data_IF_491591397939
#
_entry.id   IF_491591397939
#
_cell.length_a   1.000
_cell.length_b   1.000
_cell.length_c   1.000
_cell.angle_alpha   90.00
_cell.angle_beta   90.00
_cell.angle_gamma   90.00
#
_symmetry.space_group_name_H-M   'P 1'
#
loop_
_entity.id
_entity.type
_entity.pdbx_description
1 polymer ?
#
# COMPACT_ATOMS: atom_id res chain seq x y z
N UNK A 1 -20.12 -29.67 -9.02
CA UNK A 1 -20.77 -28.45 -9.91
C UNK A 1 -19.81 -27.15 -9.48
N UNK A 2 -18.81 -26.82 -10.31
CA UNK A 2 -18.20 -25.87 -9.99
C UNK A 2 -18.12 -25.27 -11.18
N UNK A 3 -18.50 -23.89 -11.23
CA UNK A 3 -18.75 -22.64 -11.80
C UNK A 3 -17.30 -21.86 -12.28
N UNK A 4 -16.35 -22.10 -13.04
CA UNK A 4 -15.43 -21.25 -13.85
C UNK A 4 -16.05 -19.92 -13.70
N UNK A 5 -15.92 -18.91 -13.26
CA UNK A 5 -16.30 -17.36 -13.57
C UNK A 5 -15.25 -17.06 -14.59
N UNK A 6 -15.44 -16.94 -15.87
CA UNK A 6 -14.79 -16.18 -16.51
C UNK A 6 -15.01 -14.26 -16.59
N UNK A 7 -13.80 -14.30 -15.91
CA UNK A 7 -13.92 -12.05 -16.19
C UNK A 7 -13.48 -11.89 -17.49
N UNK A 8 -14.34 -11.76 -17.95
CA UNK A 8 -14.85 -10.71 -19.88
C UNK A 8 -13.84 -9.44 -19.20
N UNK A 9 -12.48 -9.18 -19.24
CA UNK A 9 -11.80 -7.80 -19.00
C UNK A 9 -12.45 -7.62 -20.90
N UNK A 10 -13.25 -6.87 -20.43
CA UNK A 10 -13.81 -5.43 -22.05
C UNK A 10 -12.54 -4.69 -22.46
N UNK A 11 -11.80 -5.47 -23.16
CA UNK A 11 -10.95 -4.57 -23.69
C UNK A 11 -11.10 -3.76 -24.78
N UNK A 12 -11.55 -3.07 -24.64
CA UNK A 12 -12.16 -1.93 -25.41
C UNK A 12 -11.50 -0.86 -25.65
N UNK A 13 -10.37 -0.60 -25.75
CA UNK A 13 -9.21 0.47 -25.29
C UNK A 13 -8.23 0.57 -26.03
N UNK A 14 -7.84 -0.70 -26.37
CA UNK A 14 -6.30 -0.76 -27.00
C UNK A 14 -6.35 -1.11 -28.52
N UNK A 15 -7.69 -1.43 -29.01
CA UNK A 15 -7.73 -1.69 -30.27
C UNK A 15 -7.85 -0.25 -30.99
N UNK A 16 -8.20 0.97 -30.92
CA UNK A 16 -7.77 2.06 -31.14
C UNK A 16 -5.78 2.67 -31.48
N UNK A 17 -4.88 2.26 -30.53
CA UNK A 17 -3.35 2.43 -30.71
C UNK A 17 -3.05 1.18 -31.48
N UNK A 18 -3.21 0.24 -32.60
CA UNK A 18 -2.94 -0.42 -33.41
C UNK A 18 -3.91 -0.16 -34.82
N UNK A 19 -4.65 0.59 -34.99
CA UNK A 19 -5.14 0.59 -36.35
C UNK A 19 -4.96 2.05 -36.51
N UNK A 20 -4.09 2.23 -36.78
CA UNK A 20 -2.83 3.17 -37.57
C UNK A 20 -2.47 2.40 -38.32
N UNK A 21 -3.15 2.43 -40.10
CA UNK A 21 -2.64 1.45 -40.75
C UNK A 21 -1.40 1.71 -41.27
N UNK A 22 -0.40 0.29 -41.22
CA UNK A 22 0.53 0.16 -41.54
C UNK A 22 0.97 0.40 -43.00
N UNK A 23 0.32 1.20 -43.64
CA UNK A 23 0.58 2.18 -45.02
C UNK A 23 1.10 3.48 -44.69
N UNK A 24 0.08 4.17 -43.50
CA UNK A 24 0.23 5.79 -43.44
C UNK A 24 0.91 6.54 -42.49
N UNK A 25 1.39 5.86 -41.90
CA UNK A 25 2.39 7.11 -41.02
C UNK A 25 3.11 6.11 -40.21
N UNK A 26 4.50 6.31 -41.02
CA UNK A 26 6.00 6.25 -39.93
C UNK A 26 5.63 7.69 -39.61
N UNK A 27 5.73 7.47 -38.08
CA UNK A 27 5.40 8.51 -37.43
C UNK A 27 6.50 10.22 -37.69
N UNK A 28 5.98 11.22 -38.34
CA UNK A 28 6.90 12.31 -38.52
C UNK A 28 8.51 12.28 -37.83
N UNK A 29 8.41 11.89 -36.67
CA UNK A 29 9.75 11.57 -35.44
C UNK A 29 10.64 10.95 -36.52
N UNK A 30 10.59 9.48 -36.94
CA UNK A 30 11.09 8.90 -37.73
C UNK A 30 11.97 9.23 -39.25
N UNK A 31 11.45 10.46 -39.71
CA UNK A 31 12.22 10.70 -40.60
C UNK A 31 12.96 11.99 -40.37
N UNK A 32 13.48 12.17 -38.59
CA UNK A 32 13.95 13.10 -37.66
C UNK A 32 15.26 12.63 -37.92
N UNK A 33 16.69 13.50 -37.55
CA UNK A 33 18.22 12.86 -36.67
C UNK A 33 17.68 11.99 -35.73
N UNK A 34 18.56 11.64 -35.41
CA UNK A 34 18.81 10.35 -34.18
C UNK A 34 18.12 10.82 -33.03
N UNK A 35 18.73 12.30 -32.80
CA UNK A 35 18.08 12.64 -31.29
C UNK A 35 16.49 12.63 -31.27
N UNK A 36 15.94 13.29 -32.33
CA UNK A 36 14.44 13.06 -32.40
C UNK A 36 14.00 11.48 -32.18
N UNK A 37 14.64 10.74 -32.83
CA UNK A 37 14.09 9.31 -32.29
C UNK A 37 14.51 9.05 -31.01
N UNK A 38 15.27 9.70 -30.68
CA UNK A 38 15.93 9.06 -29.32
C UNK A 38 15.09 9.63 -28.00
N UNK A 39 14.17 11.06 -27.98
CA UNK A 39 13.52 11.59 -27.25
C UNK A 39 12.19 10.66 -27.52
N UNK A 40 11.69 10.78 -28.67
CA UNK A 40 10.29 9.77 -28.79
C UNK A 40 10.86 8.94 -28.14
N UNK A 41 11.45 7.84 -28.13
CA UNK A 41 11.53 6.45 -27.75
C UNK A 41 11.62 6.49 -26.03
N UNK A 42 12.55 8.00 -25.56
CA UNK A 42 12.20 7.91 -23.73
C UNK A 42 10.66 8.68 -23.92
N UNK A 43 9.76 9.36 -24.48
CA UNK A 43 8.38 9.95 -24.04
C UNK A 43 7.65 8.56 -24.19
N UNK A 44 7.61 7.50 -25.28
CA UNK A 44 6.65 6.73 -25.08
C UNK A 44 7.02 5.61 -24.23
N UNK A 45 8.59 5.42 -23.68
CA UNK A 45 8.87 4.73 -22.63
C UNK A 45 8.23 5.33 -21.46
N UNK A 46 8.11 6.10 -21.09
CA UNK A 46 7.37 7.46 -19.95
C UNK A 46 6.17 6.99 -19.65
N UNK A 47 5.53 6.82 -21.07
CA UNK A 47 3.83 7.06 -21.30
C UNK A 47 3.56 5.76 -21.15
N UNK A 48 4.57 4.58 -21.17
CA UNK A 48 4.09 3.22 -20.95
C UNK A 48 4.37 2.75 -19.54
N UNK A 49 5.40 3.23 -18.70
CA UNK A 49 5.40 3.21 -17.10
C UNK A 49 4.35 4.13 -16.55
N UNK A 50 3.75 5.12 -17.28
CA UNK A 50 2.22 5.98 -16.19
C UNK A 50 1.05 5.21 -16.68
N UNK A 51 1.01 4.93 -17.74
CA UNK A 51 0.07 3.92 -18.46
C UNK A 51 -0.38 2.44 -17.38
N UNK A 52 1.12 1.74 -17.02
CA UNK A 52 0.95 0.62 -15.88
C UNK A 52 0.47 0.98 -14.73
N UNK A 53 0.19 2.35 -14.15
CA UNK A 53 -0.17 3.15 -12.90
C UNK A 53 1.62 3.27 -12.04
N UNK A 54 2.76 3.52 -12.54
CA UNK A 54 3.68 3.88 -12.04
C UNK A 54 4.43 5.06 -11.62
N UNK A 55 4.24 5.64 -10.90
CA UNK A 55 4.75 7.02 -10.50
C UNK A 55 6.17 7.34 -10.26
N UNK A 56 6.61 8.19 -11.23
CA UNK A 56 7.82 9.28 -11.26
C UNK A 56 8.38 9.51 -10.03
N UNK A 57 9.56 9.08 -9.54
CA UNK A 57 10.05 9.50 -8.26
C UNK A 57 9.95 8.33 -6.91
N UNK A 58 8.84 7.27 -7.20
CA UNK A 58 8.75 6.32 -6.27
C UNK A 58 8.61 5.37 -7.29
N UNK A 59 8.08 5.32 -7.69
CA UNK A 59 8.15 3.35 -8.26
C UNK A 59 9.32 3.49 -9.72
N UNK A 60 9.30 4.38 -10.12
CA UNK A 60 10.76 4.59 -11.14
C UNK A 60 11.32 6.28 -11.36
N UNK A 61 12.86 6.07 -12.14
CA UNK A 61 13.55 7.62 -11.73
C UNK A 61 13.90 7.70 -13.75
N UNK A 62 13.84 8.39 -13.89
CA UNK A 62 14.01 9.06 -15.44
C UNK A 62 15.46 9.62 -15.29
N UNK A 63 16.72 9.67 -15.86
CA UNK A 63 18.00 10.38 -16.74
C UNK A 63 19.04 10.76 -14.68
N UNK A 64 18.14 9.48 -14.24
CA UNK A 64 19.19 9.41 -12.95
C UNK A 64 20.89 8.97 -13.61
N UNK A 65 21.51 10.03 -12.57
CA UNK A 65 23.01 10.09 -12.91
C UNK A 65 23.76 8.98 -11.57
N UNK A 66 24.63 8.28 -12.38
CA UNK A 66 24.83 7.27 -11.27
C UNK A 66 26.45 6.83 -11.33
N UNK A 67 27.25 6.64 -10.45
CA UNK A 67 28.72 6.70 -11.01
C UNK A 67 29.49 5.30 -10.69
N UNK A 68 29.58 4.99 -11.27
CA UNK A 68 30.19 3.44 -11.19
C UNK A 68 31.67 3.26 -10.40
N UNK A 69 32.13 2.75 -10.07
CA UNK A 69 33.52 2.14 -9.20
C UNK A 69 34.46 2.92 -9.70
N UNK A 70 34.74 3.23 -11.12
CA UNK A 70 35.98 4.50 -11.42
C UNK A 70 35.79 5.83 -11.77
N UNK A 71 34.29 6.18 -10.79
CA UNK A 71 34.01 7.74 -10.65
C UNK A 71 33.34 8.06 -12.41
N UNK A 72 33.12 7.05 -13.28
CA UNK A 72 32.30 7.47 -14.31
C UNK A 72 30.70 7.69 -14.39
N UNK A 73 30.16 8.95 -15.11
CA UNK A 73 28.71 9.00 -14.75
C UNK A 73 28.28 7.93 -15.70
N UNK A 74 27.55 7.62 -15.32
CA UNK A 74 26.64 6.87 -16.09
C UNK A 74 25.14 6.98 -15.95
N UNK A 75 24.37 7.48 -17.05
CA UNK A 75 22.82 7.59 -17.36
C UNK A 75 22.45 6.96 -18.30
N UNK A 76 21.52 5.96 -17.22
CA UNK A 76 19.87 5.04 -17.61
C UNK A 76 19.13 5.82 -17.84
N UNK A 77 18.38 5.39 -19.08
CA UNK A 77 17.58 6.79 -19.82
C UNK A 77 15.97 6.32 -18.54
N UNK A 78 16.17 4.78 -18.30
CA UNK A 78 14.70 4.61 -17.01
C UNK A 78 15.58 3.47 -16.18
N UNK A 79 15.25 3.88 -14.73
CA UNK A 79 15.24 2.65 -13.42
C UNK A 79 14.11 2.93 -13.03
N UNK A 80 13.48 1.72 -12.89
CA UNK A 80 12.33 1.09 -11.86
C UNK A 80 12.54 0.46 -11.05
N UNK A 81 12.12 0.73 -9.96
CA UNK A 81 12.46 0.64 -8.73
C UNK A 81 11.86 -0.74 -8.65
N UNK A 82 11.98 -1.92 -7.72
CA UNK A 82 11.28 -3.25 -6.93
C UNK A 82 11.49 -3.23 -5.77
N UNK A 83 10.91 -3.81 -5.07
CA UNK A 83 10.65 -4.07 -3.71
C UNK A 83 11.95 -4.82 -3.73
N UNK A 84 12.06 -4.47 -1.99
CA UNK A 84 13.33 -5.14 -1.50
C UNK A 84 14.80 -4.40 -2.14
N UNK A 85 14.40 -3.17 -2.49
CA UNK A 85 16.03 -2.78 -2.84
C UNK A 85 16.42 -3.01 -4.23
N UNK A 86 15.78 -3.85 -4.68
CA UNK A 86 16.48 -4.10 -6.07
C UNK A 86 15.85 -3.12 -7.53
N UNK A 87 15.79 -2.97 -8.45
CA UNK A 87 15.28 -2.46 -9.71
C UNK A 87 15.91 -2.75 -11.49
N UNK A 88 15.20 -2.45 -12.02
CA UNK A 88 15.36 -2.78 -13.24
C UNK A 88 15.83 -1.65 -14.22
N UNK A 89 16.53 -1.93 -14.94
CA UNK A 89 17.19 -0.67 -16.08
C UNK A 89 16.73 -0.96 -16.95
N UNK A 90 16.58 0.22 -18.07
CA UNK A 90 15.68 0.05 -19.02
C UNK A 90 16.08 1.43 -19.93
N UNK A 91 16.72 0.73 -21.02
CA UNK A 91 17.22 1.92 -22.01
C UNK A 91 16.67 1.88 -23.20
N UNK A 92 16.49 3.20 -23.78
CA UNK A 92 15.39 3.58 -25.28
C UNK A 92 15.77 3.30 -26.53
N UNK A 93 17.59 3.52 -26.33
CA UNK A 93 18.15 4.57 -27.54
C UNK A 93 18.25 3.07 -28.89
N UNK A 94 17.62 3.67 -29.38
CA UNK A 94 17.64 2.31 -30.61
C UNK A 94 17.29 3.25 -32.08
N UNK A 95 18.21 3.28 -32.75
CA UNK A 95 18.12 4.01 -34.16
C UNK A 95 17.29 3.13 -35.31
N UNK A 96 16.49 3.81 -36.05
CA UNK A 96 15.49 3.58 -36.30
C UNK A 96 15.74 3.69 -38.19
N UNK A 97 16.56 4.35 -38.26
CA UNK A 97 17.07 4.89 -39.69
C UNK A 97 16.59 3.60 -40.43
N UNK A 98 17.65 2.55 -40.31
CA UNK A 98 17.75 1.78 -41.82
C UNK A 98 16.27 1.18 -41.60
N UNK A 99 15.77 1.28 -40.40
CA UNK A 99 14.61 0.61 -40.67
C UNK A 99 13.41 1.51 -41.59
N UNK A 100 13.71 2.49 -41.15
CA UNK A 100 12.42 3.84 -42.17
C UNK A 100 13.17 3.37 -43.41
N UNK A 101 14.40 3.14 -43.99
CA UNK A 101 15.28 3.35 -45.39
C UNK A 101 14.45 2.02 -46.07
N UNK A 102 14.35 0.96 -44.95
CA UNK A 102 14.02 -0.47 -45.49
C UNK A 102 12.91 -0.41 -45.93
N UNK A 103 11.50 0.50 -45.31
CA UNK A 103 10.30 0.37 -46.28
C UNK A 103 10.23 1.31 -46.92
N UNK A 104 10.95 2.28 -47.34
CA UNK A 104 11.06 3.56 -48.24
C UNK A 104 11.60 2.99 -49.61
N UNK A 105 12.84 2.16 -49.89
CA UNK A 105 13.48 1.41 -51.13
C UNK A 105 12.19 0.67 -51.63
N UNK A 106 12.36 1.01 -53.10
CA UNK A 106 11.54 0.38 -54.07
C UNK A 106 12.37 -0.68 -54.07
N UNK A 107 13.62 -0.54 -54.24
CA UNK A 107 14.82 -1.47 -55.23
C UNK A 107 14.87 -2.49 -54.39
N UNK A 108 14.84 -3.74 -54.84
CA UNK A 108 15.28 -4.74 -54.00
C UNK A 108 16.11 -5.14 -52.96
N UNK A 109 17.26 -4.76 -54.04
CA UNK A 109 19.10 -4.95 -53.84
C UNK A 109 19.33 -4.04 -52.61
N UNK A 110 18.35 -2.64 -52.72
CA UNK A 110 18.59 -1.69 -51.28
C UNK A 110 17.81 -1.80 -50.54
N UNK A 111 16.91 -2.72 -50.57
CA UNK A 111 15.88 -2.83 -49.33
C UNK A 111 16.84 -4.59 -48.76
N UNK A 112 17.22 -5.23 -49.20
CA UNK A 112 17.90 -6.22 -48.40
C UNK A 112 19.48 -5.72 -47.82
N UNK A 113 20.00 -4.06 -48.33
CA UNK A 113 21.50 -3.70 -47.68
C UNK A 113 20.61 -3.24 -46.55
N UNK A 114 20.03 -2.07 -46.62
CA UNK A 114 18.88 -1.57 -45.30
C UNK A 114 18.46 -2.47 -44.27
N UNK A 115 18.37 -4.06 -44.96
CA UNK A 115 17.76 -4.97 -43.51
C UNK A 115 19.06 -5.36 -43.00
N UNK A 116 20.23 -5.74 -43.78
CA UNK A 116 21.41 -5.49 -43.18
C UNK A 116 22.13 -5.04 -41.65
N UNK A 117 21.67 -3.54 -42.59
CA UNK A 117 21.98 -2.26 -41.64
C UNK A 117 21.41 -2.36 -40.46
N UNK A 118 20.25 -2.69 -40.30
CA UNK A 118 19.38 -2.62 -39.72
C UNK A 118 19.30 -3.58 -38.37
N UNK A 119 19.84 -4.70 -38.78
CA UNK A 119 20.18 -5.30 -38.02
C UNK A 119 21.57 -5.77 -37.58
N UNK A 120 22.88 -4.92 -38.24
CA UNK A 120 24.01 -4.57 -37.84
C UNK A 120 23.68 -3.34 -36.36
N UNK A 121 22.52 -2.72 -36.89
CA UNK A 121 22.35 -1.46 -35.85
C UNK A 121 21.68 -2.14 -34.54
N UNK A 122 20.84 -3.00 -34.80
CA UNK A 122 20.77 -3.66 -33.63
C UNK A 122 21.90 -4.31 -32.67
N UNK A 123 22.89 -4.97 -32.92
CA UNK A 123 23.61 -5.47 -32.80
C UNK A 123 24.89 -4.64 -31.96
N UNK A 124 24.90 -3.52 -32.41
CA UNK A 124 25.59 -2.68 -32.23
C UNK A 124 25.41 -1.49 -30.48
N UNK A 125 23.73 -1.75 -30.83
CA UNK A 125 23.15 -0.95 -30.02
C UNK A 125 22.97 -2.30 -28.64
N UNK A 126 23.08 -3.62 -28.80
CA UNK A 126 23.51 -4.35 -27.78
C UNK A 126 24.70 -4.17 -27.42
N UNK A 127 25.65 -4.10 -27.96
CA UNK A 127 26.91 -4.48 -27.49
C UNK A 127 27.62 -2.64 -26.70
N UNK A 128 26.56 -1.65 -26.87
CA UNK A 128 27.19 -0.67 -26.47
C UNK A 128 26.08 -0.52 -25.66
N UNK A 129 25.21 -1.11 -24.99
CA UNK A 129 24.60 -1.27 -24.27
C UNK A 129 25.32 -2.19 -22.85
N UNK A 130 25.59 -3.10 -23.35
CA UNK A 130 26.46 -4.06 -22.49
C UNK A 130 27.66 -3.56 -22.07
N UNK A 131 28.39 -3.11 -22.81
CA UNK A 131 29.68 -2.13 -22.52
C UNK A 131 29.71 -1.03 -21.17
N UNK A 132 28.36 -0.69 -21.16
CA UNK A 132 28.11 0.42 -19.88
C UNK A 132 27.89 -0.18 -18.98
N UNK A 133 27.85 -1.49 -18.67
CA UNK A 133 28.08 -2.37 -17.15
C UNK A 133 27.25 -1.64 -16.10
N UNK A 134 25.94 -1.01 -16.66
CA UNK A 134 24.95 -0.62 -15.64
C UNK A 134 24.93 -2.01 -14.29
N UNK A 135 25.05 -2.97 -14.04
CA UNK A 135 24.83 -4.15 -13.20
C UNK A 135 26.46 -3.72 -12.00
N UNK A 136 27.42 -2.85 -12.21
CA UNK A 136 28.74 -2.51 -11.60
C UNK A 136 28.23 -0.58 -11.04
N UNK A 137 27.09 -0.33 -11.29
CA UNK A 137 26.73 0.74 -10.87
C UNK A 137 26.53 0.49 -9.02
N UNK A 138 27.57 1.26 -8.18
CA UNK A 138 27.61 0.98 -6.60
C UNK A 138 26.31 1.67 -5.99
N UNK A 139 25.44 2.39 -6.47
CA UNK A 139 24.26 2.40 -5.76
C UNK A 139 22.94 1.62 -6.10
N UNK A 140 23.39 0.74 -6.90
CA UNK A 140 21.68 0.30 -7.67
C UNK A 140 22.32 -1.44 -7.31
N UNK A 141 20.69 -2.42 -6.71
CA UNK A 141 20.98 -3.76 -6.85
C UNK A 141 20.02 -4.24 -8.20
N UNK A 142 20.98 -4.12 -8.99
CA UNK A 142 20.77 -4.23 -10.38
C UNK A 142 20.24 -5.82 -10.51
N UNK A 143 18.98 -6.05 -11.34
CA UNK A 143 18.88 -7.80 -11.91
C UNK A 143 20.50 -8.16 -13.02
N UNK A 144 20.54 -9.29 -12.83
CA UNK A 144 21.77 -9.64 -14.04
C UNK A 144 21.93 -9.20 -15.49
N UNK A 145 20.57 -8.69 -16.11
CA UNK A 145 19.97 -8.18 -17.17
C UNK A 145 19.42 -6.55 -17.51
N UNK A 146 19.71 -5.93 -18.36
CA UNK A 146 19.15 -4.83 -18.64
C UNK A 146 18.16 -4.88 -19.99
N UNK A 147 17.27 -4.42 -19.78
CA UNK A 147 16.43 -4.18 -20.75
C UNK A 147 16.39 -3.05 -21.89
N UNK A 148 16.46 -3.76 -23.01
CA UNK A 148 16.64 -2.45 -24.60
C UNK A 148 15.26 -2.48 -24.98
N UNK A 149 14.41 -1.75 -24.80
CA UNK A 149 13.33 -0.99 -24.99
C UNK A 149 13.22 -0.78 -27.26
N UNK A 150 12.60 -1.58 -27.74
CA UNK A 150 12.30 -1.16 -29.32
C UNK A 150 11.20 -0.51 -29.10
N UNK A 151 11.13 0.66 -29.30
CA UNK A 151 9.14 1.10 -29.35
C UNK A 151 8.63 1.24 -30.43
N UNK A 152 9.34 0.20 -31.66
CA UNK A 152 8.34 0.13 -33.00
C UNK A 152 8.80 -1.45 -32.87
N UNK A 153 7.08 -2.15 -32.89
CA UNK A 153 6.93 -3.61 -32.98
C UNK A 153 7.17 -4.49 -33.91
N UNK A 154 6.98 -3.72 -35.33
CA UNK A 154 7.28 -3.98 -36.53
C UNK A 154 9.03 -4.24 -36.82
N UNK A 155 9.98 -3.21 -36.42
CA UNK A 155 11.23 -2.90 -36.15
C UNK A 155 12.10 -3.97 -35.53
N UNK A 156 11.60 -4.15 -34.12
CA UNK A 156 11.86 -5.65 -33.43
C UNK A 156 11.96 -6.73 -34.59
N UNK A 157 10.13 -6.73 -34.51
CA UNK A 157 9.99 -8.17 -35.79
C UNK A 157 10.79 -8.88 -36.69
N UNK A 158 11.27 -7.36 -37.93
CA UNK A 158 12.12 -7.12 -38.83
C UNK A 158 13.39 -7.69 -38.41
N UNK A 159 14.27 -7.44 -37.43
CA UNK A 159 15.06 -7.69 -36.28
C UNK A 159 15.80 -8.91 -36.51
N UNK A 160 14.46 -9.47 -35.71
CA UNK A 160 14.53 -10.81 -35.08
C UNK A 160 14.62 -12.07 -36.58
N UNK A 161 12.97 -11.84 -37.76
CA UNK A 161 13.38 -12.35 -38.55
C UNK A 161 14.20 -12.72 -39.52
N UNK A 162 15.31 -11.39 -39.82
CA UNK A 162 16.32 -11.42 -40.64
C UNK A 162 17.61 -12.30 -39.47
N UNK A 163 17.57 -11.89 -38.07
CA UNK A 163 18.55 -12.71 -37.30
C UNK A 163 17.99 -13.50 -36.26
N UNK A 164 17.80 -14.55 -36.33
CA UNK A 164 16.99 -15.75 -35.58
C UNK A 164 18.55 -16.05 -33.96
N UNK A 165 19.53 -15.78 -34.52
CA UNK A 165 20.43 -15.88 -33.48
C UNK A 165 20.56 -14.50 -32.44
N UNK A 166 19.95 -13.04 -32.43
CA UNK A 166 20.02 -11.97 -32.06
C UNK A 166 19.63 -12.14 -30.47
N UNK A 167 18.37 -12.62 -30.57
CA UNK A 167 18.07 -12.47 -28.88
C UNK A 167 19.09 -13.66 -28.32
N UNK A 168 19.42 -14.85 -28.46
CA UNK A 168 19.90 -15.05 -27.62
C UNK A 168 21.38 -15.11 -27.37
N UNK A 169 21.49 -14.44 -28.46
CA UNK A 169 22.60 -13.70 -28.61
C UNK A 169 23.18 -12.72 -27.54
N UNK A 170 21.89 -11.81 -27.45
CA UNK A 170 22.13 -10.37 -26.55
C UNK A 170 21.65 -10.79 -25.08
N UNK A 171 21.04 -12.05 -24.94
CA UNK A 171 20.61 -12.80 -23.40
C UNK A 171 22.17 -13.18 -22.87
N UNK A 172 22.59 -14.24 -23.47
CA UNK A 172 23.17 -15.24 -23.41
C UNK A 172 25.19 -14.27 -23.14
N UNK A 173 24.80 -13.44 -24.27
CA UNK A 173 26.84 -13.05 -23.96
C UNK A 173 26.44 -11.89 -23.49
N UNK A 174 25.48 -11.11 -23.63
CA UNK A 174 25.54 -9.72 -23.27
C UNK A 174 25.07 -8.80 -22.34
N UNK A 175 24.01 -9.90 -21.43
CA UNK A 175 22.53 -9.68 -20.40
C UNK A 175 22.14 -8.83 -20.90
N UNK A 176 22.00 -8.83 -21.87
CA UNK A 176 20.65 -7.67 -22.56
C UNK A 176 19.14 -8.24 -23.42
N UNK A 177 18.76 -7.65 -22.81
CA UNK A 177 16.83 -8.66 -23.19
C UNK A 177 16.04 -7.18 -23.77
N UNK A 178 16.21 -7.46 -25.50
CA UNK A 178 15.44 -6.71 -26.05
C UNK A 178 13.82 -6.80 -26.20
N UNK A 179 13.32 -5.89 -25.68
CA UNK A 179 12.05 -5.75 -25.76
C UNK A 179 11.05 -4.81 -26.64
N UNK A 180 10.20 -5.22 -27.16
CA UNK A 180 9.35 -4.31 -27.73
C UNK A 180 8.16 -3.87 -27.12
N UNK A 181 7.48 -2.96 -27.33
CA UNK A 181 5.98 -2.29 -26.63
C UNK A 181 5.16 -3.25 -25.57
N UNK A 182 5.18 -4.10 -26.63
CA UNK A 182 3.93 -5.67 -25.98
C UNK A 182 4.64 -5.53 -24.72
N UNK A 183 5.36 -6.44 -25.12
CA UNK A 183 6.16 -7.28 -24.15
C UNK A 183 6.31 -6.19 -23.03
N UNK A 184 7.28 -5.27 -22.76
CA UNK A 184 7.80 -4.00 -22.04
C UNK A 184 6.22 -3.73 -21.24
N UNK A 185 5.15 -3.51 -22.32
CA UNK A 185 3.65 -2.96 -20.83
C UNK A 185 3.53 -4.59 -20.18
N UNK A 186 3.41 -5.55 -20.87
CA UNK A 186 3.64 -6.84 -20.31
C UNK A 186 4.29 -6.90 -18.75
N UNK A 187 5.57 -6.55 -18.92
CA UNK A 187 6.70 -6.55 -17.45
C UNK A 187 6.58 -5.73 -16.33
N UNK A 188 6.01 -4.45 -16.92
CA UNK A 188 6.09 -3.34 -16.35
C UNK A 188 4.42 -3.43 -15.81
N UNK A 189 3.34 -3.71 -16.26
CA UNK A 189 2.19 -4.34 -15.41
C UNK A 189 2.56 -5.40 -14.70
N UNK A 190 3.13 -6.26 -14.89
CA UNK A 190 4.03 -7.36 -13.60
C UNK A 190 4.33 -6.69 -12.43
N UNK A 191 5.11 -5.68 -12.61
CA UNK A 191 5.86 -4.99 -11.71
C UNK A 191 4.75 -4.27 -10.66
N UNK A 192 4.01 -3.51 -11.65
CA UNK A 192 2.61 -2.53 -10.91
C UNK A 192 1.80 -3.91 -10.10
N UNK A 193 1.58 -4.67 -10.34
CA UNK A 193 1.20 -5.67 -9.62
C UNK A 193 2.19 -6.10 -8.49
N UNK A 194 3.37 -6.15 -8.45
CA UNK A 194 4.38 -6.62 -7.53
C UNK A 194 4.23 -5.32 -6.06
N UNK A 195 4.20 -4.37 -6.72
CA UNK A 195 4.42 -3.08 -5.64
C UNK A 195 3.08 -2.97 -5.12
N UNK A 196 1.59 -3.49 -5.70
CA UNK A 196 0.14 -3.55 -4.92
C UNK A 196 0.47 -4.52 -4.12
N UNK A 197 0.63 -5.70 -4.17
CA UNK A 197 1.22 -6.88 -2.86
C UNK A 197 1.66 -6.36 -1.72
N UNK A 198 2.92 -5.59 -2.30
CA UNK A 198 4.00 -5.11 -1.41
C UNK A 198 3.38 -4.10 -0.02
N UNK A 199 2.51 -3.07 -0.42
CA UNK A 199 1.72 -2.04 -0.26
C UNK A 199 0.50 -3.27 0.60
N UNK A 200 0.16 -3.78 0.09
CA UNK A 200 -0.95 -5.11 0.84
C UNK A 200 -0.23 -5.14 2.03
N UNK A 201 0.44 -5.68 1.97
CA UNK A 201 1.47 -6.20 2.64
C UNK A 201 1.73 -5.83 4.09
N UNK A 202 2.32 -4.24 3.94
CA UNK A 202 2.96 -3.59 4.73
C UNK A 202 1.66 -2.66 5.47
N UNK A 203 0.37 -2.41 4.87
CA UNK A 203 -0.92 -2.27 5.10
C UNK A 203 -1.28 -3.14 6.27
N UNK A 204 -1.32 -4.18 6.02
CA UNK A 204 -1.55 -5.34 7.22
C UNK A 204 -0.59 -5.29 8.41
N UNK A 205 0.01 -5.66 8.25
CA UNK A 205 1.13 -4.96 9.33
C UNK A 205 1.05 -3.97 10.10
N UNK A 206 0.80 -2.67 9.48
CA UNK A 206 0.42 -1.48 10.14
C UNK A 206 -0.87 -1.57 10.70
N UNK A 207 -1.67 -2.45 10.33
CA UNK A 207 -3.25 -2.87 10.78
C UNK A 207 -3.20 -3.18 12.33
N UNK A 208 -2.35 -4.75 11.99
CA UNK A 208 -1.76 -5.47 13.11
C UNK A 208 -0.98 -4.36 14.37
N UNK A 209 -0.63 -4.02 13.92
CA UNK A 209 0.22 -2.61 14.92
C UNK A 209 -0.69 -2.10 15.80
N UNK A 210 -1.29 -1.42 14.76
CA UNK A 210 -2.20 -0.47 15.40
C UNK A 210 -3.72 -1.24 16.20
N UNK A 211 -3.95 -2.09 15.76
CA UNK A 211 -4.88 -3.36 16.49
C UNK A 211 -4.25 -3.43 17.68
N UNK A 212 -2.77 -4.06 18.09
CA UNK A 212 -2.32 -4.32 19.14
C UNK A 212 -2.51 -2.92 20.11
N UNK A 213 -1.75 -1.94 19.72
CA UNK A 213 -2.14 -0.70 20.32
C UNK A 213 -3.19 -0.10 20.75
N UNK A 214 -4.28 -0.70 20.19
CA UNK A 214 -5.79 -0.22 20.76
C UNK A 214 -6.39 -0.91 21.76
N UNK A 215 -5.85 -2.37 21.56
CA UNK A 215 -6.32 -3.33 22.90
C UNK A 215 -5.62 -2.86 24.10
N UNK A 216 -4.60 -2.59 24.45
CA UNK A 216 -3.74 -2.09 25.10
C UNK A 216 -4.25 -0.77 25.85
N UNK A 217 -4.67 0.05 25.20
CA UNK A 217 -5.91 1.06 25.76
C UNK A 217 -7.19 0.55 25.91
N UNK A 218 -7.53 -0.25 25.11
CA UNK A 218 -8.66 -0.55 26.18
C UNK A 218 -8.36 -1.45 27.30
N UNK A 219 -7.81 -2.25 27.21
CA UNK A 219 -7.72 -2.77 28.64
C UNK A 219 -7.03 -1.65 30.18
N UNK A 220 -6.75 -1.15 29.44
CA UNK A 220 -6.14 -0.34 30.47
C UNK A 220 -7.50 0.47 31.18
N UNK A 221 -8.31 1.26 30.03
CA UNK A 221 -9.96 1.72 30.20
C UNK A 221 -10.93 1.20 31.06
N UNK A 222 -10.94 -0.18 31.01
CA UNK A 222 -11.51 -1.29 31.37
C UNK A 222 -11.22 -1.47 33.23
N UNK A 223 -9.57 -1.18 33.05
CA UNK A 223 -9.12 -0.97 34.64
C UNK A 223 -9.66 -0.08 35.22
N UNK A 224 -9.32 0.94 34.85
CA UNK A 224 -9.89 2.35 35.17
C UNK A 224 -11.58 2.38 35.37
N UNK A 225 -12.81 1.74 34.51
CA UNK A 225 -13.95 1.26 35.05
C UNK A 225 -13.97 0.71 36.02
N UNK A 226 -13.37 -0.59 36.50
CA UNK A 226 -13.38 -1.60 37.62
C UNK A 226 -13.43 -0.47 38.56
N UNK A 227 -11.93 0.22 38.75
CA UNK A 227 -11.45 1.46 39.73
C UNK A 227 -12.95 2.41 40.02
N UNK A 228 -13.13 3.00 39.04
CA UNK A 228 -14.23 3.81 39.26
C UNK A 228 -15.63 3.08 40.31
N UNK A 229 -15.77 2.12 39.59
CA UNK A 229 -16.85 0.58 40.26
C UNK A 229 -16.41 0.72 41.71
N UNK A 230 -15.59 0.48 41.99
CA UNK A 230 -14.94 0.17 43.46
C UNK A 230 -15.01 1.35 44.06
N UNK A 231 -14.85 2.55 44.06
CA UNK A 231 -14.85 3.90 44.45
C UNK A 231 -16.50 4.07 44.96
N UNK A 232 -16.62 4.11 43.73
CA UNK A 232 -18.32 4.39 44.25
C UNK A 232 -19.42 3.45 45.15
N UNK A 233 -18.84 1.68 45.30
CA UNK A 233 -19.11 0.77 46.08
C UNK A 233 -18.82 1.34 47.79
N UNK A 234 -17.49 1.70 47.61
CA UNK A 234 -17.00 2.72 48.71
C UNK A 234 -17.21 4.15 49.44
N UNK A 235 -17.85 4.39 48.57
CA UNK A 235 -18.52 6.09 48.92
C UNK A 235 -19.82 5.53 49.15
N UNK A 236 -20.61 4.48 48.60
CA UNK A 236 -22.37 4.22 48.99
C UNK A 236 -21.89 3.71 50.32
N UNK A 237 -21.20 2.47 50.52
CA UNK A 237 -20.83 2.00 51.92
C UNK A 237 -20.34 2.97 53.31
N UNK A 238 -20.02 4.26 52.81
CA UNK A 238 -19.42 5.22 53.72
C UNK A 238 -20.75 6.21 53.60
N UNK A 239 -21.82 6.13 52.78
CA UNK A 239 -22.52 6.64 52.90
C UNK A 239 -23.80 6.14 54.08
N UNK A 240 -24.11 5.12 54.08
CA UNK A 240 -24.82 3.82 54.38
C UNK A 240 -24.55 3.80 56.10
N UNK A 241 -23.05 4.35 56.07
CA UNK A 241 -22.56 3.66 57.70
C UNK A 241 -22.95 5.42 58.35
N UNK A 242 -22.87 6.21 57.57
CA UNK A 242 -23.44 7.47 58.25
C UNK A 242 -24.76 7.92 58.59
N UNK A 243 -25.15 7.10 57.73
CA UNK A 243 -27.20 7.37 57.58
C UNK A 243 -27.49 6.78 58.54
N UNK A 244 -26.75 5.47 58.91
CA UNK A 244 -26.67 4.67 59.73
C UNK A 244 -26.81 5.06 61.48
N UNK A 245 -25.50 6.14 61.23
CA UNK A 245 -25.54 6.83 62.61
C UNK A 245 -26.22 7.81 62.48
N UNK A 246 -26.82 8.58 61.99
CA UNK A 246 -27.57 9.75 61.65
C UNK A 246 -29.13 9.46 61.98
N UNK A 247 -30.18 7.86 61.18
CA UNK A 247 -31.28 7.86 61.57
C UNK A 247 -31.49 6.45 61.23
N UNK A 248 -30.87 5.70 61.26
CA UNK A 248 -31.44 4.36 60.66
C UNK A 248 -30.95 3.48 62.03
N UNK A 249 -29.72 3.62 62.66
CA UNK A 249 -28.93 2.52 63.43
C UNK A 249 -30.03 2.55 64.80
N UNK A 250 -29.86 1.17 65.75
CA UNK A 250 -30.84 1.24 67.19
C UNK A 250 -30.59 2.95 67.93
N UNK A 251 -29.39 3.49 67.90
CA UNK A 251 -28.70 4.48 68.70
C UNK A 251 -28.82 5.76 67.83
N UNK A 252 -29.47 6.11 66.79
CA UNK A 252 -29.07 7.20 66.31
C UNK A 252 -29.52 8.56 66.55
N UNK A 253 -28.68 9.36 65.79
CA UNK A 253 -28.58 10.92 66.45
C UNK A 253 -29.94 11.90 66.44
N UNK A 254 -30.80 11.37 65.33
CA UNK A 254 -32.21 11.69 65.17
C UNK A 254 -33.02 11.76 66.42
N UNK A 255 -33.04 10.46 66.89
CA UNK A 255 -33.83 9.72 68.05
C UNK A 255 -33.14 10.32 69.21
N UNK A 256 -32.09 10.50 69.68
CA UNK A 256 -31.36 10.90 70.59
C UNK A 256 -31.97 12.42 70.39
N UNK A 257 -31.95 13.61 69.46
CA UNK A 257 -32.27 14.66 69.59
C UNK A 257 -33.81 14.95 70.07
N UNK A 258 -34.16 13.86 69.49
CA UNK A 258 -35.56 14.40 69.57
C UNK A 258 -36.35 13.81 71.17
N UNK A 259 -36.02 12.84 71.60
CA UNK A 259 -35.93 12.72 72.94
C UNK A 259 -35.39 13.80 73.98
N UNK A 260 -33.91 14.81 73.57
CA UNK A 260 -33.67 16.02 74.46
C UNK A 260 -34.71 16.89 74.40
N UNK A 261 -35.31 16.97 72.73
CA UNK A 261 -35.94 18.42 73.02
C UNK A 261 -37.51 17.68 73.66
N UNK A 262 -38.06 16.74 73.72
CA UNK A 262 -39.03 16.06 74.83
C UNK A 262 -38.83 16.36 76.59
N UNK A 263 -37.31 15.97 76.57
CA UNK A 263 -37.12 16.66 77.61
C UNK A 263 -37.34 18.29 78.30
N UNK A 264 -37.80 18.82 76.98
CA UNK A 264 -37.63 20.35 77.61
C UNK A 264 -36.69 21.57 77.09
N UNK A 265 -36.03 20.80 76.43
CA UNK A 265 -34.53 21.31 75.52
C UNK A 265 -35.38 22.90 74.18
N UNK A 266 -35.00 23.61 74.48
CA UNK A 266 -35.81 24.80 73.37
C UNK A 266 -34.91 25.09 72.40
N UNK A 267 -35.35 24.53 71.19
CA UNK A 267 -35.04 24.23 69.71
C UNK A 267 -35.58 25.46 68.79
N UNK A 268 -34.26 26.44 67.96
CA UNK A 268 -35.16 27.65 67.22
C UNK A 268 -35.86 26.59 65.60
N UNK A 269 -34.93 25.02 65.46
CA UNK A 269 -35.24 24.43 64.37
C UNK A 269 -36.00 23.33 64.59
N UNK A 270 -36.60 22.72 63.39
CA UNK A 270 -36.73 20.92 63.62
C UNK A 270 -35.64 20.47 62.40
N UNK A 271 -36.17 19.24 62.88
CA UNK A 271 -35.18 18.55 61.84
C UNK A 271 -36.52 17.74 60.77
N UNK A 272 -35.63 17.79 59.84
CA UNK A 272 -37.07 17.21 58.43
C UNK A 272 -37.67 15.96 58.66
N UNK A 273 -39.15 16.01 58.55
CA UNK A 273 -39.78 14.98 59.03
C UNK A 273 -39.95 13.97 58.25
N UNK A 274 -39.35 13.60 57.20
CA UNK A 274 -38.49 12.50 56.22
C UNK A 274 -37.58 11.96 57.49
N UNK A 275 -36.56 12.46 58.23
CA UNK A 275 -35.54 12.12 58.89
C UNK A 275 -35.88 11.10 60.06
N UNK A 276 -36.94 11.45 60.91
CA UNK A 276 -37.80 11.43 61.97
C UNK A 276 -38.42 10.50 61.75
N UNK A 277 -39.06 10.34 60.51
CA UNK A 277 -40.02 9.24 59.96
C UNK A 277 -39.22 8.01 59.76
N UNK A 278 -38.02 8.17 59.10
CA UNK A 278 -36.75 6.81 59.67
C UNK A 278 -36.87 6.22 60.22
N UNK A 279 -35.90 7.12 61.38
CA UNK A 279 -35.69 7.40 62.82
C UNK A 279 -36.56 6.50 63.48
N UNK A 280 -37.62 6.07 62.86
CA UNK A 280 -38.91 5.50 63.82
C UNK A 280 -39.30 4.14 63.23
N UNK A 281 -39.56 4.11 61.60
CA UNK A 281 -39.74 3.04 61.53
C UNK A 281 -39.06 1.45 61.01
N UNK A 282 -37.67 2.08 61.65
CA UNK A 282 -36.61 1.10 61.15
C UNK A 282 -36.54 0.47 62.93
N UNK A 283 -37.21 0.64 63.81
CA UNK A 283 -37.50 -0.44 65.10
C UNK A 283 -38.84 -1.24 64.94
N UNK A 284 -39.41 -1.42 63.68
CA UNK A 284 -40.63 -2.41 63.18
C UNK A 284 -40.19 -3.73 62.61
N UNK A 285 -38.40 -3.82 62.43
CA UNK A 285 -38.12 -5.05 61.66
C UNK A 285 -38.88 -5.52 60.47
N UNK A 286 -39.00 -4.86 59.35
CA UNK A 286 -39.30 -5.02 58.06
C UNK A 286 -38.57 -4.56 57.18
N UNK A 287 -37.57 -6.10 57.03
CA UNK A 287 -36.49 -5.18 55.64
C UNK A 287 -36.64 -5.44 54.58
N UNK A 288 -36.93 -4.18 54.02
CA UNK A 288 -37.22 -4.30 52.40
C UNK A 288 -36.50 -4.41 51.70
N UNK A 289 -36.39 -6.03 50.71
CA UNK A 289 -35.95 -6.11 49.77
C UNK A 289 -36.38 -5.50 48.67
N UNK A 290 -35.45 -4.44 48.16
CA UNK A 290 -35.58 -3.73 46.85
C UNK A 290 -34.17 -3.27 46.46
N UNK A 291 -33.30 -3.84 46.07
CA UNK A 291 -32.36 -3.36 45.18
C UNK A 291 -31.57 -5.05 44.18
N UNK A 292 -32.08 -5.37 43.62
CA UNK A 292 -31.26 -5.93 42.38
C UNK A 292 -29.95 -5.33 41.91
N UNK A 293 -29.13 -6.39 42.18
CA UNK A 293 -28.05 -5.89 41.83
C UNK A 293 -27.88 -6.22 40.21
N UNK A 294 -27.29 -5.16 38.91
CA UNK A 294 -26.47 -5.80 37.96
C UNK A 294 -26.14 -7.03 37.82
N UNK A 295 -26.15 -7.36 36.98
CA UNK A 295 -25.21 -8.78 36.75
C UNK A 295 -23.88 -8.09 36.95
N UNK A 296 -23.53 -9.50 37.40
CA UNK A 296 -21.84 -9.11 37.43
C UNK A 296 -21.46 -9.79 36.28
N UNK A 297 -20.30 -8.98 35.46
CA UNK A 297 -19.38 -9.25 34.74
C UNK A 297 -18.74 -10.41 34.64
N UNK A 298 -18.61 -11.70 35.52
CA UNK A 298 -17.87 -12.83 35.28
C UNK A 298 -18.80 -13.99 34.91
N UNK A 299 -20.18 -13.59 34.56
CA UNK A 299 -21.08 -14.33 33.74
C UNK A 299 -20.64 -14.61 32.29
N UNK A 300 -20.06 -13.55 31.53
CA UNK A 300 -19.92 -13.53 30.02
C UNK A 300 -18.76 -14.10 29.63
N UNK A 301 -17.78 -14.56 30.67
CA UNK A 301 -16.34 -15.45 30.59
C UNK A 301 -16.93 -16.67 29.85
N UNK A 302 -18.05 -17.57 30.93
CA UNK A 302 -18.02 -19.21 30.24
C UNK A 302 -18.98 -19.29 28.78
N UNK A 303 -19.15 -18.02 28.01
CA UNK A 303 -20.08 -18.68 26.73
C UNK A 303 -18.93 -18.61 25.71
N UNK A 304 -17.51 -18.41 25.69
CA UNK A 304 -16.29 -17.87 24.79
C UNK A 304 -15.98 -19.19 24.61
N UNK A 305 -15.64 -20.78 25.27
CA UNK A 305 -15.05 -21.54 25.20
C UNK A 305 -15.52 -22.78 24.30
N UNK A 306 -17.22 -22.70 23.72
CA UNK A 306 -18.52 -23.40 22.98
C UNK A 306 -18.66 -23.36 21.81
N UNK A 307 -17.39 -22.20 21.08
CA UNK A 307 -18.04 -21.96 19.41
C UNK A 307 -16.40 -21.86 18.80
#
# INVERSE_FOLDING_TARGET
>A
MVGCFFFFFKVTATTEIYTLSLHDALPISLKGDSKTQGDWGEFKLEMILEKAGLMNGVHYSTQGSFQDEEGKHKRPDVIVNLPEGKCLVIDSKVSLTAYANYYQSEDDEEREGHLKDHVTSMRNHVQDLSSKNYQKLYQINTPDYVLMFVPIEPAFMLAIHADQDLMAWAVEKKNIVIVPTSTLLATISMVSSIWKQEDQKRNVLEIARQGGALYDKFVGFVDDLINVGKRLKSAKDSYDGAMNKLSTGKDNLVRKTENIKALGAKTSKSLPDSLIQRAITDDSGEASQADEAPPTIDEASKERDEL
#
